data_IF_087924777084
#
_entry.id   IF_087924777084
#
_cell.length_a   1.000
_cell.length_b   1.000
_cell.length_c   1.000
_cell.angle_alpha   90.00
_cell.angle_beta   90.00
_cell.angle_gamma   90.00
#
_symmetry.space_group_name_H-M   'P 1'
#
loop_
_entity.id
_entity.type
_entity.pdbx_description
1 polymer ?
#
# COMPACT_ATOMS: atom_id res chain seq x y z
N UNK A 1 -16.42 -29.18 44.58
CA UNK A 1 -16.42 -27.80 43.74
C UNK A 1 -17.16 -27.66 42.56
N UNK A 2 -18.01 -27.50 42.71
CA UNK A 2 -19.29 -27.46 41.30
C UNK A 2 -18.64 -26.74 40.21
N UNK A 3 -18.82 -27.86 39.41
CA UNK A 3 -17.26 -27.25 37.29
C UNK A 3 -18.42 -26.22 37.23
N UNK A 4 -19.90 -26.12 37.43
CA UNK A 4 -20.48 -25.00 37.00
C UNK A 4 -20.55 -23.40 36.90
N UNK A 5 -19.95 -23.79 39.08
CA UNK A 5 -19.23 -22.30 39.76
C UNK A 5 -18.05 -21.98 39.09
N UNK A 6 -17.27 -22.82 38.67
CA UNK A 6 -15.89 -22.16 38.36
C UNK A 6 -16.02 -21.93 36.62
N UNK A 7 -16.84 -22.55 35.93
CA UNK A 7 -16.83 -22.37 34.84
C UNK A 7 -17.27 -20.69 34.81
N UNK A 8 -18.54 -20.29 35.66
CA UNK A 8 -19.03 -19.12 35.86
C UNK A 8 -18.20 -18.14 36.09
N UNK A 9 -17.08 -18.52 37.28
CA UNK A 9 -15.75 -17.50 37.55
C UNK A 9 -15.00 -17.22 36.63
N UNK A 10 -14.74 -18.19 35.23
CA UNK A 10 -14.16 -17.66 34.99
C UNK A 10 -14.29 -16.38 33.60
N UNK A 11 -15.87 -17.05 33.22
CA UNK A 11 -16.26 -16.22 32.62
C UNK A 11 -16.44 -14.37 32.81
N UNK A 12 -16.73 -14.77 33.93
CA UNK A 12 -16.16 -13.20 34.65
C UNK A 12 -15.09 -12.55 34.75
N UNK A 13 -14.14 -13.16 34.69
CA UNK A 13 -12.53 -12.97 35.03
C UNK A 13 -12.43 -12.02 33.37
N UNK A 14 -12.73 -13.35 32.59
CA UNK A 14 -12.34 -12.90 31.12
C UNK A 14 -13.02 -11.83 30.89
N UNK A 15 -14.69 -11.54 30.65
CA UNK A 15 -14.86 -10.56 30.56
C UNK A 15 -14.41 -9.19 30.95
N UNK A 16 -13.73 -9.27 32.47
CA UNK A 16 -13.49 -8.57 33.12
C UNK A 16 -12.05 -7.72 32.49
N UNK A 17 -11.15 -9.15 32.17
CA UNK A 17 -10.16 -8.66 31.03
C UNK A 17 -10.23 -7.92 29.87
N UNK A 18 -11.19 -8.44 29.37
CA UNK A 18 -11.26 -7.70 28.13
C UNK A 18 -11.83 -6.29 27.68
N UNK A 19 -12.64 -5.98 28.88
CA UNK A 19 -12.95 -4.49 29.48
C UNK A 19 -12.10 -3.63 29.24
N UNK A 20 -11.02 -4.22 30.40
CA UNK A 20 -9.46 -3.39 30.81
C UNK A 20 -8.56 -3.34 29.64
N UNK A 21 -8.65 -4.18 28.78
CA UNK A 21 -7.83 -4.25 27.81
C UNK A 21 -8.34 -3.29 26.71
N UNK A 22 -9.48 -2.88 26.24
CA UNK A 22 -10.18 -2.26 25.71
C UNK A 22 -9.89 -0.73 26.26
N UNK A 23 -10.30 -0.49 27.83
CA UNK A 23 -9.87 0.64 28.35
C UNK A 23 -8.65 1.42 27.91
N UNK A 24 -7.11 -0.16 28.25
CA UNK A 24 -5.84 0.26 27.63
C UNK A 24 -5.76 0.68 26.71
N UNK A 25 -6.59 0.65 25.53
CA UNK A 25 -6.22 1.34 24.45
C UNK A 25 -5.72 0.09 23.74
N UNK A 26 -5.83 -1.45 23.95
CA UNK A 26 -5.44 -2.24 23.21
C UNK A 26 -6.07 -2.81 22.12
N UNK A 27 -7.51 -2.47 21.91
CA UNK A 27 -8.20 -3.05 20.56
C UNK A 27 -8.32 -1.45 19.80
N UNK A 28 -7.80 -0.56 20.12
CA UNK A 28 -8.04 0.62 19.15
C UNK A 28 -6.34 0.60 18.56
N UNK A 29 -5.12 0.25 19.31
CA UNK A 29 -3.93 0.22 18.75
C UNK A 29 -3.82 -1.00 17.71
N UNK A 30 -4.37 -2.13 18.04
CA UNK A 30 -4.67 -3.33 17.03
C UNK A 30 -5.33 -2.94 16.01
N UNK A 31 -6.67 -2.02 16.28
CA UNK A 31 -7.19 -1.26 15.40
C UNK A 31 -6.48 -0.54 14.06
N UNK A 32 -5.62 0.36 14.88
CA UNK A 32 -5.00 1.30 14.22
C UNK A 32 -3.72 0.83 13.60
N UNK A 33 -3.34 -0.23 13.81
CA UNK A 33 -2.04 -0.57 12.88
C UNK A 33 -2.17 -1.48 12.26
N UNK A 34 -3.54 -2.80 12.32
CA UNK A 34 -4.09 -4.01 10.97
C UNK A 34 -5.25 -3.23 10.23
N UNK A 35 -5.93 -1.82 10.49
CA UNK A 35 -7.02 -1.90 9.67
C UNK A 35 -6.58 -2.01 8.33
N UNK A 36 -5.51 -1.91 7.16
CA UNK A 36 -4.83 -2.49 6.21
C UNK A 36 -5.73 -3.83 6.30
N UNK A 37 -5.30 -4.60 6.92
CA UNK A 37 -5.30 -6.24 6.46
C UNK A 37 -7.14 -6.49 6.66
N UNK A 38 -7.82 -5.42 7.31
CA UNK A 38 -9.54 -5.71 6.22
C UNK A 38 -9.58 -5.08 5.03
N UNK A 39 -8.23 -4.87 4.29
CA UNK A 39 -8.62 -4.35 3.46
C UNK A 39 -8.13 -5.52 2.26
N UNK A 40 -6.97 -5.90 2.78
CA UNK A 40 -6.37 -7.20 2.05
C UNK A 40 -6.64 -8.80 1.84
N UNK A 41 -7.41 -8.85 3.78
CA UNK A 41 -8.05 -10.00 3.63
C UNK A 41 -9.28 -10.00 2.61
N UNK A 42 -10.05 -9.21 1.99
CA UNK A 42 -11.06 -9.69 1.17
C UNK A 42 -10.29 -9.96 -0.30
N UNK A 43 -8.96 -8.82 -0.40
CA UNK A 43 -8.46 -9.03 -1.94
C UNK A 43 -7.83 -10.51 -1.96
N UNK A 44 -7.35 -11.19 -1.28
CA UNK A 44 -6.76 -12.38 -1.02
C UNK A 44 -7.88 -13.24 -0.94
N UNK A 45 -8.33 -13.28 -0.13
CA UNK A 45 -9.76 -13.85 -0.55
C UNK A 45 -10.68 -14.50 -1.44
N UNK A 46 -10.42 -13.04 -2.44
CA UNK A 46 -11.51 -13.24 -3.97
C UNK A 46 -9.92 -14.22 -4.79
N UNK A 47 -8.69 -13.51 -4.88
CA UNK A 47 -7.70 -14.64 -5.42
C UNK A 47 -7.72 -16.23 -4.99
N UNK A 48 -7.69 -16.77 -3.62
CA UNK A 48 -7.95 -17.56 -3.48
C UNK A 48 -9.48 -18.31 -3.84
N UNK A 49 -10.71 -17.91 -3.94
CA UNK A 49 -12.05 -17.74 -4.49
C UNK A 49 -11.59 -18.44 -5.61
N UNK A 50 -10.96 -17.23 -6.64
CA UNK A 50 -10.95 -17.85 -8.41
C UNK A 50 -10.07 -18.24 -8.51
N UNK A 51 -8.95 -18.79 -7.76
CA UNK A 51 -8.29 -20.50 -7.80
C UNK A 51 -8.99 -21.79 -7.38
N UNK A 52 -9.66 -21.69 -6.52
CA UNK A 52 -10.78 -22.61 -6.37
C UNK A 52 -11.78 -23.17 -6.75
N UNK A 53 -11.77 -22.16 -8.42
CA UNK A 53 -13.14 -22.02 -8.93
C UNK A 53 -14.18 -21.82 -8.78
N UNK A 54 -14.64 -21.24 -7.52
CA UNK A 54 -15.81 -20.54 -6.92
C UNK A 54 -16.10 -19.21 -7.49
N UNK A 55 -15.48 -18.40 -8.18
CA UNK A 55 -15.99 -17.26 -8.44
C UNK A 55 -15.28 -16.66 -9.94
N UNK A 56 -16.03 -16.34 -10.69
CA UNK A 56 -15.56 -16.09 -11.99
C UNK A 56 -13.97 -15.43 -12.28
N UNK A 57 -13.45 -15.23 -13.42
CA UNK A 57 -12.24 -14.40 -13.35
C UNK A 57 -12.46 -13.24 -13.01
N UNK A 58 -13.41 -11.90 -13.91
CA UNK A 58 -13.80 -10.68 -13.60
C UNK A 58 -13.56 -10.14 -12.01
N UNK A 59 -13.97 -11.71 -10.87
CA UNK A 59 -13.50 -10.91 -9.58
C UNK A 59 -11.65 -10.85 -9.31
N UNK A 60 -11.02 -11.51 -10.31
CA UNK A 60 -9.43 -10.71 -10.24
C UNK A 60 -9.16 -9.17 -10.49
N UNK A 61 -9.94 -8.58 -10.80
CA UNK A 61 -9.73 -7.22 -11.27
C UNK A 61 -10.02 -6.30 -9.60
N UNK A 62 -11.28 -6.14 -9.00
CA UNK A 62 -10.89 -6.28 -7.66
C UNK A 62 -10.29 -7.04 -6.34
N UNK A 63 -9.42 -8.21 -6.81
CA UNK A 63 -8.64 -8.75 -6.26
C UNK A 63 -7.52 -8.29 -5.45
N UNK A 64 -6.91 -7.70 -7.25
CA UNK A 64 -5.65 -7.61 -7.73
C UNK A 64 -5.52 -5.88 -6.95
N UNK A 65 -6.65 -5.05 -7.19
CA UNK A 65 -6.45 -3.68 -6.64
C UNK A 65 -6.60 -3.62 -5.21
N UNK A 66 -7.83 -4.44 -4.64
CA UNK A 66 -7.55 -4.43 -3.03
C UNK A 66 -6.04 -5.05 -2.72
N UNK A 67 -5.55 -5.62 -3.44
CA UNK A 67 -4.37 -6.50 -2.61
C UNK A 67 -3.54 -5.39 -2.80
N UNK A 68 -3.19 -5.09 -3.67
CA UNK A 68 -2.00 -3.40 -3.90
C UNK A 68 -1.95 -2.42 -3.11
N UNK A 69 -3.19 -1.95 -3.17
CA UNK A 69 -3.90 -0.70 -2.33
C UNK A 69 -3.86 -1.01 -0.60
N UNK A 70 -3.98 -2.25 -0.46
CA UNK A 70 -3.88 -2.38 0.83
C UNK A 70 -1.97 -2.84 1.35
N UNK A 71 -1.32 -3.08 0.62
CA UNK A 71 0.00 -2.74 0.53
C UNK A 71 0.48 -1.55 0.94
N UNK A 72 0.02 -0.66 -0.13
CA UNK A 72 0.13 0.88 -0.32
C UNK A 72 -0.35 1.79 1.38
N UNK A 73 -1.48 0.96 2.00
CA UNK A 73 -2.25 1.20 3.17
C UNK A 73 -1.23 1.12 4.27
N UNK A 74 -0.73 -0.08 4.25
CA UNK A 74 0.11 -1.00 4.96
C UNK A 74 1.34 -0.38 5.32
N UNK A 75 1.64 -0.15 4.26
CA UNK A 75 3.15 1.15 3.79
C UNK A 75 2.86 2.81 4.41
N UNK A 76 2.05 2.78 4.24
CA UNK A 76 1.00 4.58 4.71
C UNK A 76 1.29 4.37 6.35
N UNK A 77 0.79 3.04 6.60
CA UNK A 77 0.57 2.95 8.38
C UNK A 77 1.87 2.27 9.02
N UNK A 78 2.85 1.71 8.86
CA UNK A 78 3.86 1.60 9.08
C UNK A 78 4.92 2.10 9.18
N UNK A 79 5.47 3.12 7.77
CA UNK A 79 6.41 3.75 7.85
C UNK A 79 5.88 5.47 7.54
N UNK A 80 4.71 5.85 7.80
CA UNK A 80 4.17 7.06 8.75
C UNK A 80 3.11 7.64 6.89
N UNK A 81 2.36 8.10 7.39
CA UNK A 81 1.29 8.52 6.28
C UNK A 81 2.08 10.16 5.05
N UNK A 82 3.12 10.19 5.63
CA UNK A 82 3.55 11.64 4.66
C UNK A 82 4.06 10.93 2.91
N UNK A 83 4.50 9.50 3.94
CA UNK A 83 5.11 8.85 2.27
C UNK A 83 3.92 8.69 1.27
N UNK A 84 2.55 8.85 2.08
CA UNK A 84 1.66 8.74 0.80
C UNK A 84 2.15 9.70 -0.45
N UNK A 85 2.33 11.26 -0.52
CA UNK A 85 2.91 12.06 -1.20
C UNK A 85 3.77 11.11 -2.44
N UNK A 86 4.48 10.49 -2.22
CA UNK A 86 5.02 9.61 -3.73
C UNK A 86 4.17 8.83 -3.49
N UNK A 87 3.49 7.74 -3.09
CA UNK A 87 3.03 6.61 -3.33
C UNK A 87 1.53 6.57 -3.57
N UNK A 88 0.78 7.79 -4.04
CA UNK A 88 -0.10 7.95 -5.10
C UNK A 88 -0.53 7.38 -6.45
N UNK A 89 0.81 7.56 -7.00
CA UNK A 89 0.99 6.84 -8.16
C UNK A 89 0.66 5.11 -8.16
N UNK A 90 0.81 4.68 -7.22
CA UNK A 90 0.48 2.90 -7.12
C UNK A 90 -1.18 2.87 -7.21
N UNK A 91 -1.63 3.83 -6.74
CA UNK A 91 -3.26 3.51 -6.89
C UNK A 91 -3.52 3.65 -8.00
N UNK A 92 -3.19 3.89 -9.16
CA UNK A 92 -3.18 3.88 -10.53
C UNK A 92 -2.86 2.13 -10.89
N UNK A 93 -1.61 2.06 -10.56
CA UNK A 93 -0.56 0.50 -10.72
C UNK A 93 -1.76 -0.44 -10.25
N UNK A 94 -2.45 -0.13 -8.95
CA UNK A 94 -2.92 -1.10 -8.28
C UNK A 94 -4.51 -2.08 -9.46
N UNK A 95 -4.94 -0.69 -10.26
CA UNK A 95 -5.72 -1.08 -11.29
C UNK A 95 -4.93 -1.69 -12.38
N UNK A 96 -3.97 -0.96 -12.69
CA UNK A 96 -2.88 -1.77 -14.11
C UNK A 96 -3.09 -3.50 -13.61
N UNK A 97 -2.74 -4.24 -12.31
CA UNK A 97 -2.28 -5.04 -11.58
C UNK A 97 -3.64 -5.78 -11.83
N UNK A 98 -4.89 -5.29 -11.35
CA UNK A 98 -5.66 -6.23 -11.38
C UNK A 98 -6.65 -6.15 -12.92
N UNK A 99 -6.15 -5.62 -13.20
CA UNK A 99 -6.35 -5.67 -15.10
C UNK A 99 -5.27 -6.48 -15.94
N UNK A 100 -4.43 -6.63 -15.15
CA UNK A 100 -3.23 -7.43 -15.84
C UNK A 100 -3.72 -9.13 -15.32
N UNK A 101 -3.78 -9.00 -13.97
CA UNK A 101 -4.26 -10.57 -13.53
C UNK A 101 -5.70 -10.97 -14.19
N UNK A 102 -6.12 -10.29 -14.22
CA UNK A 102 -7.79 -10.75 -15.46
C UNK A 102 -7.44 -11.02 -16.81
N UNK A 103 -6.40 -10.52 -17.28
CA UNK A 103 -5.95 -10.97 -18.53
C UNK A 103 -4.72 -11.99 -18.81
N UNK A 104 -4.02 -12.47 -18.21
CA UNK A 104 -2.82 -13.47 -17.42
C UNK A 104 -4.02 -15.22 -17.35
N UNK A 105 -4.68 -14.56 -16.21
CA UNK A 105 -5.46 -16.21 -15.61
C UNK A 105 -6.91 -16.14 -16.23
N UNK A 106 -7.36 -14.76 -16.47
CA UNK A 106 -9.24 -15.66 -17.56
C UNK A 106 -9.09 -15.44 -18.81
N UNK A 107 -10.15 -16.15 -18.83
CA UNK A 107 -10.15 -17.17 -20.01
C UNK A 107 -10.96 -16.14 -21.20
N UNK A 108 -10.94 -15.17 -21.07
CA UNK A 108 -11.32 -13.68 -22.12
C UNK A 108 -9.54 -13.34 -22.23
N UNK A 109 -9.01 -13.58 -23.20
CA UNK A 109 -7.51 -12.45 -23.82
C UNK A 109 -7.72 -11.36 -24.46
N UNK A 110 -8.38 -10.59 -24.29
CA UNK A 110 -9.30 -9.55 -25.26
C UNK A 110 -7.33 -8.63 -25.02
N UNK A 111 -6.58 -8.38 -26.50
CA UNK A 111 -5.81 -7.33 -26.81
C UNK A 111 -6.41 -6.12 -25.88
N UNK A 112 -7.49 -5.37 -26.02
CA UNK A 112 -7.68 -4.04 -25.68
C UNK A 112 -7.43 -4.22 -23.77
N UNK A 113 -7.50 -5.15 -23.12
CA UNK A 113 -7.78 -5.83 -21.35
C UNK A 113 -5.79 -5.26 -21.64
N UNK A 114 -5.01 -6.27 -22.54
CA UNK A 114 -3.67 -5.99 -21.93
C UNK A 114 -2.87 -4.61 -22.15
N UNK A 115 -3.40 -3.74 -23.18
CA UNK A 115 -2.72 -2.52 -23.99
C UNK A 115 -3.67 -1.41 -22.96
N UNK A 116 -4.62 -1.87 -21.99
CA UNK A 116 -5.22 -0.97 -20.92
C UNK A 116 -4.07 -1.23 -19.26
N UNK A 117 -4.07 -2.59 -19.31
CA UNK A 117 -3.11 -2.85 -17.98
C UNK A 117 -1.74 -1.97 -18.28
N UNK A 118 -1.04 -2.33 -20.06
CA UNK A 118 -0.21 -1.76 -19.66
C UNK A 118 0.61 -0.76 -19.87
N UNK A 119 -1.12 0.22 -19.89
CA UNK A 119 -0.60 2.07 -20.83
C UNK A 119 -0.92 2.24 -19.14
N UNK A 120 -1.98 1.90 -18.14
CA UNK A 120 -1.52 2.02 -17.03
C UNK A 120 -1.10 2.10 -16.28
N UNK A 121 0.08 0.65 -16.72
CA UNK A 121 1.10 0.40 -15.56
C UNK A 121 2.40 1.47 -16.33
N UNK A 122 2.48 1.94 -17.24
CA UNK A 122 3.91 2.42 -18.27
C UNK A 122 3.13 4.41 -17.16
N UNK A 123 1.58 5.08 -17.19
CA UNK A 123 1.44 5.98 -16.66
C UNK A 123 1.24 6.22 -15.36
N UNK A 124 1.50 4.90 -14.87
CA UNK A 124 2.01 5.16 -13.12
C UNK A 124 3.40 5.23 -12.84
N UNK A 125 4.07 4.13 -13.41
CA UNK A 125 5.60 4.42 -13.63
C UNK A 125 5.94 6.17 -13.52
N UNK A 126 5.15 6.28 -14.93
CA UNK A 126 5.95 8.07 -15.21
C UNK A 126 5.62 8.59 -14.13
N UNK A 127 4.38 8.45 -13.47
CA UNK A 127 3.78 9.63 -12.48
C UNK A 127 5.06 9.89 -11.39
N UNK A 128 5.00 8.11 -10.87
CA UNK A 128 6.09 7.84 -9.67
C UNK A 128 7.38 8.43 -10.01
N UNK A 129 7.96 8.48 -11.05
CA UNK A 129 9.10 8.53 -11.64
C UNK A 129 9.08 10.62 -11.39
N UNK A 130 8.23 10.98 -11.94
CA UNK A 130 8.07 12.37 -11.75
C UNK A 130 7.76 13.12 -10.27
N UNK A 131 7.11 11.94 -9.28
CA UNK A 131 6.74 12.47 -8.32
C UNK A 131 8.25 12.38 -7.23
N UNK A 132 9.23 11.49 -7.23
CA UNK A 132 10.30 11.56 -6.76
C UNK A 132 10.92 11.90 -7.21
N UNK A 133 11.01 12.83 -8.95
CA UNK A 133 12.18 13.42 -9.47
C UNK A 133 11.69 15.11 -8.60
N UNK A 134 10.35 15.68 -8.39
CA UNK A 134 9.82 16.99 -8.40
C UNK A 134 10.58 17.02 -6.39
N UNK A 135 9.95 15.66 -5.78
CA UNK A 135 10.74 15.44 -4.42
C UNK A 135 12.25 16.21 -4.29
N UNK A 136 13.24 15.55 -5.03
CA UNK A 136 14.12 15.11 -5.30
C UNK A 136 14.93 16.64 -6.12
N UNK A 137 13.93 17.12 -6.85
CA UNK A 137 14.89 18.23 -8.10
C UNK A 137 15.25 19.31 -7.35
N UNK A 138 14.64 19.51 -6.26
CA UNK A 138 15.23 20.76 -5.73
C UNK A 138 16.70 20.67 -4.85
N UNK A 139 17.19 19.29 -4.24
CA UNK A 139 18.45 18.95 -3.81
C UNK A 139 19.08 18.94 -4.92
N UNK A 140 18.95 18.65 -6.24
CA UNK A 140 19.29 18.26 -7.51
C UNK A 140 19.98 19.78 -7.78
N UNK A 141 19.21 20.67 -8.11
CA UNK A 141 19.16 22.00 -8.30
C UNK A 141 20.25 22.84 -7.31
N UNK A 142 19.98 22.45 -6.34
CA UNK A 142 20.57 23.16 -4.91
C UNK A 142 21.95 22.94 -4.81
N UNK A 143 22.77 21.28 -5.47
CA UNK A 143 23.53 20.43 -5.33
C UNK A 143 24.58 21.30 -7.22
N UNK A 144 23.51 21.23 -7.87
CA UNK A 144 23.99 22.00 -8.66
C UNK A 144 24.57 23.27 -8.70
N UNK A 145 23.70 24.23 -8.39
CA UNK A 145 23.91 25.62 -7.42
C UNK A 145 25.26 25.71 -6.97
N UNK A 146 25.68 24.68 -5.72
CA UNK A 146 26.38 25.11 -4.53
C UNK A 146 27.96 24.11 -5.50
N UNK A 147 27.68 23.28 -6.43
CA UNK A 147 29.29 22.71 -7.57
C UNK A 147 29.12 24.26 -8.31
N UNK A 148 28.50 24.87 -8.91
CA UNK A 148 28.46 26.16 -9.52
C UNK A 148 28.93 27.19 -8.77
N UNK A 149 28.64 27.25 -7.84
CA UNK A 149 29.25 28.13 -6.86
C UNK A 149 30.51 28.30 -6.75
N UNK A 150 31.01 26.80 -6.06
CA UNK A 150 32.31 26.39 -5.66
C UNK A 150 33.20 26.31 -6.67
N UNK A 151 33.04 25.96 -8.10
CA UNK A 151 33.86 26.19 -9.10
C UNK A 151 33.97 27.85 -9.76
N UNK A 152 32.91 29.16 -9.35
CA UNK A 152 33.31 30.07 -9.50
C UNK A 152 34.22 31.29 -8.95
N UNK A 153 34.11 30.30 -7.10
CA UNK A 153 35.09 30.38 -6.76
C UNK A 153 36.80 30.32 -6.91
N UNK A 154 36.83 28.66 -7.46
CA UNK A 154 37.95 28.41 -7.54
C UNK A 154 38.29 28.85 -8.85
N UNK A 155 37.40 29.30 -10.22
CA UNK A 155 37.87 29.91 -10.89
C UNK A 155 39.02 31.44 -10.67
N UNK A 156 38.25 32.22 -9.61
CA UNK A 156 39.18 33.56 -9.38
C UNK A 156 40.27 33.57 -9.76
N UNK A 157 40.86 34.64 -10.89
CA UNK A 157 42.35 34.56 -10.55
C UNK A 157 42.56 35.79 -9.57
N UNK A 158 43.45 35.31 -8.79
CA UNK A 158 43.96 36.10 -7.98
C UNK A 158 44.34 37.27 -8.75
N UNK A 159 43.47 38.10 -8.13
CA UNK A 159 43.98 39.66 -8.32
C UNK A 159 44.43 40.22 -7.57
N UNK A 160 46.08 40.64 -7.84
CA UNK A 160 47.05 40.98 -7.35
C UNK A 160 47.40 42.57 -7.92
#
# INVERSE_FOLDING_TARGET
MNRQSAAVGIGVVAVGLIILLGKLGVFSFFGAVFWPLFVLIPGVLLHVLYFGRMVPSVALIPAGILTVVSVILLIGNWFGWGLMKYLWPLFIFAIAVGLYEYYVFGYSRSKQIWTLSVGLTVVAAILFGLTLLWTWGIYLIAAGLIGFGAWLVIRRPRSW
#
